data_IF_315439830885
#
_entry.id   IF_315439830885
#
_cell.length_a   1.000
_cell.length_b   1.000
_cell.length_c   1.000
_cell.angle_alpha   90.00
_cell.angle_beta   90.00
_cell.angle_gamma   90.00
#
_symmetry.space_group_name_H-M   'P 1'
#
loop_
_entity.id
_entity.type
_entity.pdbx_description
1 polymer ?
#
# COMPACT_ATOMS: atom_id res chain seq x y z
N UNK A 1 -14.16 -18.63 40.25
CA UNK A 1 -13.79 -17.16 38.51
C UNK A 1 -14.84 -17.36 37.80
N UNK A 2 -16.18 -17.05 37.34
CA UNK A 2 -16.74 -17.39 35.69
C UNK A 2 -15.67 -17.24 35.09
N UNK A 3 -15.14 -18.24 34.39
CA UNK A 3 -14.28 -17.96 33.13
C UNK A 3 -15.63 -17.48 31.93
N UNK A 4 -15.43 -16.04 31.70
CA UNK A 4 -16.13 -15.34 30.78
C UNK A 4 -16.12 -16.37 28.99
N UNK A 5 -16.92 -17.23 28.91
CA UNK A 5 -16.87 -17.96 27.84
C UNK A 5 -16.76 -17.25 26.34
N UNK A 6 -16.13 -16.66 25.82
CA UNK A 6 -16.32 -15.85 24.92
C UNK A 6 -16.93 -16.91 23.34
N UNK A 7 -17.94 -16.22 22.79
CA UNK A 7 -18.22 -16.83 22.07
C UNK A 7 -17.44 -17.37 20.39
N UNK A 8 -17.37 -18.77 20.01
CA UNK A 8 -16.38 -19.19 19.36
C UNK A 8 -16.50 -18.57 17.89
N UNK A 9 -17.63 -18.47 17.76
CA UNK A 9 -18.09 -17.20 16.40
C UNK A 9 -17.67 -15.60 16.59
N UNK A 10 -17.00 -15.35 17.76
CA UNK A 10 -16.35 -13.80 17.70
C UNK A 10 -14.67 -14.27 17.20
N UNK A 11 -14.31 -15.00 17.28
CA UNK A 11 -13.02 -15.97 17.41
C UNK A 11 -12.44 -15.99 15.95
N UNK A 12 -11.42 -14.42 15.58
CA UNK A 12 -10.58 -15.35 14.33
C UNK A 12 -9.81 -16.82 14.49
N UNK A 13 -10.16 -17.45 13.12
CA UNK A 13 -9.37 -18.96 13.49
C UNK A 13 -7.84 -18.53 13.39
N UNK A 14 -7.44 -17.42 12.66
CA UNK A 14 -6.02 -17.20 12.27
C UNK A 14 -5.47 -16.63 13.45
N UNK A 15 -5.74 -15.49 14.37
CA UNK A 15 -4.56 -14.85 15.57
C UNK A 15 -5.30 -15.99 16.12
N UNK A 16 -6.72 -16.34 16.79
CA UNK A 16 -7.37 -16.89 18.20
C UNK A 16 -8.15 -15.61 19.28
N UNK A 17 -7.88 -14.90 18.16
CA UNK A 17 -8.45 -13.53 19.17
C UNK A 17 -10.09 -13.18 18.72
N UNK A 18 -10.52 -12.38 19.56
CA UNK A 18 -11.76 -11.92 19.09
C UNK A 18 -11.41 -10.92 17.83
N UNK A 19 -12.54 -10.84 17.23
CA UNK A 19 -12.44 -10.17 16.03
C UNK A 19 -12.75 -8.77 16.12
N UNK A 20 -11.62 -7.87 15.57
CA UNK A 20 -12.28 -5.66 15.78
C UNK A 20 -12.99 -6.06 14.55
N UNK A 21 -12.30 -6.26 13.33
CA UNK A 21 -13.05 -6.07 12.54
C UNK A 21 -13.52 -7.17 11.30
N UNK A 22 -14.39 -7.79 11.37
CA UNK A 22 -14.75 -9.52 11.01
C UNK A 22 -14.88 -8.75 9.35
N UNK A 23 -14.49 -9.86 9.09
CA UNK A 23 -14.81 -10.04 7.01
C UNK A 23 -14.86 -11.57 6.64
N UNK A 24 -15.60 -11.32 5.97
CA UNK A 24 -15.72 -12.52 5.46
C UNK A 24 -15.39 -12.82 3.97
N UNK A 25 -14.42 -13.86 3.82
CA UNK A 25 -13.76 -14.33 2.65
C UNK A 25 -14.84 -15.24 1.62
N UNK A 26 -14.69 -15.34 0.30
CA UNK A 26 -15.53 -15.87 -0.48
C UNK A 26 -15.61 -17.21 -0.07
N UNK A 27 -15.22 -18.30 0.47
CA UNK A 27 -15.11 -19.10 1.50
C UNK A 27 -16.15 -19.37 2.24
N UNK A 28 -16.67 -18.18 2.53
CA UNK A 28 -17.84 -17.75 3.48
C UNK A 28 -17.65 -18.34 5.00
N UNK A 29 -15.81 -18.21 5.20
CA UNK A 29 -15.65 -18.11 6.40
C UNK A 29 -14.84 -16.71 6.91
N UNK A 30 -15.14 -16.48 8.47
CA UNK A 30 -14.89 -15.06 8.52
C UNK A 30 -13.77 -14.78 9.69
N UNK A 31 -12.74 -13.63 9.34
CA UNK A 31 -11.77 -13.63 9.96
C UNK A 31 -12.02 -12.00 10.45
N UNK A 32 -10.77 -12.06 11.14
CA UNK A 32 -10.18 -10.43 11.76
C UNK A 32 -9.23 -9.77 10.49
N UNK A 33 -9.92 -8.91 10.03
CA UNK A 33 -9.32 -8.28 8.88
C UNK A 33 -7.87 -8.04 8.63
N UNK A 34 -7.03 -7.57 10.05
CA UNK A 34 -5.48 -7.71 9.88
C UNK A 34 -5.29 -8.96 9.70
N UNK A 35 -5.41 -9.49 10.49
CA UNK A 35 -5.08 -11.33 10.42
C UNK A 35 -4.87 -11.99 8.86
N UNK A 36 -6.57 -11.46 8.45
CA UNK A 36 -6.41 -12.44 7.08
C UNK A 36 -5.77 -11.31 5.72
N UNK A 37 -5.80 -10.16 5.91
CA UNK A 37 -4.94 -9.37 4.97
C UNK A 37 -3.24 -9.78 5.47
N UNK A 38 -2.21 -9.85 6.35
CA UNK A 38 -1.44 -10.44 6.92
C UNK A 38 -0.95 -11.58 6.15
N UNK A 39 -2.29 -13.02 6.33
CA UNK A 39 -2.05 -13.91 5.67
C UNK A 39 -1.61 -13.96 4.27
N UNK A 40 -2.72 -13.29 3.55
CA UNK A 40 -3.20 -13.11 1.68
C UNK A 40 -1.67 -12.24 1.72
N UNK A 41 -1.25 -11.23 1.75
CA UNK A 41 -0.26 -9.70 1.38
C UNK A 41 0.76 -9.97 2.09
N UNK A 42 1.37 -10.60 3.84
CA UNK A 42 2.38 -10.48 4.16
C UNK A 42 2.81 -11.35 3.98
N UNK A 43 2.32 -12.84 4.41
CA UNK A 43 3.07 -14.38 4.23
C UNK A 43 2.43 -14.77 2.54
N UNK A 44 1.93 -13.74 1.73
CA UNK A 44 1.89 -14.44 0.25
C UNK A 44 1.14 -15.64 0.11
N UNK A 45 -0.28 -16.01 0.85
CA UNK A 45 -0.65 -17.47 0.80
C UNK A 45 -1.25 -17.11 -0.39
N UNK A 46 -1.88 -17.88 -0.57
CA UNK A 46 -2.95 -18.23 -1.35
C UNK A 46 -4.21 -19.37 -1.80
N UNK A 47 -4.26 -19.34 0.18
CA UNK A 47 -5.38 -20.69 0.41
C UNK A 47 -5.64 -19.80 1.28
N UNK A 48 -7.52 -20.52 1.75
CA UNK A 48 -7.74 -20.36 3.08
C UNK A 48 -7.33 -21.36 4.34
N UNK A 49 -7.10 -20.37 5.01
CA UNK A 49 -6.30 -21.11 6.45
C UNK A 49 -6.89 -22.33 7.57
N UNK A 50 -8.32 -22.07 7.14
CA UNK A 50 -9.18 -23.27 7.57
C UNK A 50 -9.84 -24.23 6.51
N UNK A 51 -10.65 -23.92 5.36
CA UNK A 51 -10.99 -24.33 4.66
C UNK A 51 -9.85 -25.44 3.51
N UNK A 52 -8.52 -24.82 3.24
CA UNK A 52 -7.66 -24.99 2.62
C UNK A 52 -7.93 -24.80 1.34
N UNK A 53 -8.96 -24.36 0.56
CA UNK A 53 -9.45 -24.07 -0.45
C UNK A 53 -8.66 -22.77 -1.22
N UNK A 54 -8.57 -22.56 -2.35
CA UNK A 54 -7.77 -21.32 -3.60
C UNK A 54 -8.71 -20.16 -2.81
N UNK A 55 -7.71 -19.30 -2.04
CA UNK A 55 -8.28 -17.89 -2.15
C UNK A 55 -7.72 -16.78 -2.60
N UNK A 56 -8.01 -16.27 -4.12
CA UNK A 56 -6.35 -15.26 -4.46
C UNK A 56 -7.15 -14.01 -3.87
N UNK A 57 -5.46 -13.68 -3.30
CA UNK A 57 -5.04 -12.10 -2.99
C UNK A 57 -6.07 -11.15 -3.27
N UNK A 58 -6.67 -11.13 -4.37
CA UNK A 58 -7.68 -10.07 -4.85
C UNK A 58 -9.13 -10.46 -5.01
N UNK A 59 -9.39 -11.51 -3.93
CA UNK A 59 -10.43 -11.15 -3.27
C UNK A 59 -11.34 -10.65 -2.92
N UNK A 60 -12.30 -10.35 -3.12
CA UNK A 60 -13.37 -8.95 -2.53
C UNK A 60 -13.69 -9.78 -0.89
N UNK A 61 -12.88 -8.92 0.67
CA UNK A 61 -12.90 -9.39 1.84
C UNK A 61 -14.76 -8.52 2.33
N UNK A 62 -15.48 -9.27 2.15
CA UNK A 62 -16.66 -8.40 2.63
C UNK A 62 -17.18 -8.21 4.25
N UNK A 63 -17.11 -7.22 4.42
CA UNK A 63 -17.43 -6.44 6.01
C UNK A 63 -18.43 -7.62 6.01
N UNK A 64 -18.21 -8.17 7.50
CA UNK A 64 -19.31 -8.48 8.35
C UNK A 64 -19.82 -7.47 9.28
N UNK A 65 -20.70 -6.75 9.09
CA UNK A 65 -21.50 -5.34 9.95
C UNK A 65 -22.15 -6.17 10.82
N UNK A 66 -22.92 -7.00 10.71
CA UNK A 66 -24.11 -7.37 12.03
C UNK A 66 -22.95 -8.08 12.96
N UNK A 67 -21.76 -9.12 12.47
CA UNK A 67 -21.43 -9.84 13.27
C UNK A 67 -20.24 -8.52 14.17
N UNK A 68 -19.65 -8.19 13.60
CA UNK A 68 -19.33 -6.74 13.97
C UNK A 68 -20.01 -5.96 15.01
N UNK A 69 -21.18 -5.92 15.08
CA UNK A 69 -22.53 -4.88 16.18
C UNK A 69 -22.52 -6.12 16.94
N UNK A 70 -22.55 -7.50 16.64
CA UNK A 70 -22.76 -8.50 18.09
C UNK A 70 -21.75 -8.65 18.55
N UNK A 71 -20.45 -8.53 17.95
CA UNK A 71 -19.16 -8.35 19.35
C UNK A 71 -19.29 -7.14 19.79
N UNK A 72 -19.53 -5.96 19.17
CA UNK A 72 -19.64 -4.95 20.15
C UNK A 72 -20.31 -4.84 21.74
N UNK A 73 -21.60 -5.38 21.18
CA UNK A 73 -22.90 -5.33 21.86
C UNK A 73 -22.05 -6.73 23.07
N UNK A 74 -21.49 -7.75 23.16
CA UNK A 74 -21.10 -8.47 24.03
C UNK A 74 -20.03 -8.12 24.52
N UNK A 75 -19.27 -7.18 24.30
CA UNK A 75 -17.77 -6.58 24.71
C UNK A 75 -18.87 -5.52 25.23
N UNK A 76 -19.64 -4.74 25.10
CA UNK A 76 -20.40 -3.86 26.54
C UNK A 76 -21.21 -4.45 27.52
N UNK A 77 -21.71 -6.16 26.84
CA UNK A 77 -22.74 -6.19 27.84
C UNK A 77 -21.39 -7.36 29.27
N UNK A 78 -20.73 -7.44 28.81
CA UNK A 78 -19.48 -8.01 29.93
C UNK A 78 -18.30 -7.03 30.36
N UNK A 79 -18.41 -5.99 30.28
CA UNK A 79 -17.75 -4.49 30.29
C UNK A 79 -17.49 -4.85 32.07
N UNK A 80 -17.96 -4.92 32.58
CA UNK A 80 -18.31 -5.24 34.34
C UNK A 80 -17.44 -6.42 34.48
N UNK A 81 -16.93 -7.46 33.80
CA UNK A 81 -16.36 -8.76 33.72
C UNK A 81 -14.53 -8.84 33.31
N UNK A 82 -14.60 -7.29 33.04
CA UNK A 82 -12.90 -7.29 32.09
C UNK A 82 -13.02 -6.98 31.20
N UNK A 83 -14.13 -7.33 30.01
CA UNK A 83 -14.00 -7.34 28.86
C UNK A 83 -13.61 -5.86 28.52
N UNK A 84 -12.80 -5.65 27.27
CA UNK A 84 -12.38 -4.14 27.04
C UNK A 84 -13.39 -3.84 25.46
N UNK A 85 -13.98 -2.81 26.18
CA UNK A 85 -14.55 -2.68 25.00
C UNK A 85 -13.45 -2.47 23.33
N UNK A 86 -13.99 -3.60 22.36
CA UNK A 86 -13.33 -3.16 20.57
C UNK A 86 -13.53 -2.05 20.10
N UNK A 87 -12.84 -1.10 20.13
CA UNK A 87 -13.04 0.24 19.72
C UNK A 87 -13.90 -0.12 17.89
N UNK A 88 -14.43 0.93 17.15
CA UNK A 88 -15.26 0.73 16.20
C UNK A 88 -13.60 0.62 15.03
N UNK A 89 -13.71 0.24 14.20
CA UNK A 89 -12.32 -0.15 13.46
C UNK A 89 -12.77 1.20 12.38
N UNK A 90 -11.39 2.14 11.86
CA UNK A 90 -11.48 3.29 11.58
C UNK A 90 -12.18 2.77 9.90
N UNK A 91 -13.03 4.16 9.58
CA UNK A 91 -13.08 3.43 8.13
C UNK A 91 -12.49 3.59 6.57
N UNK A 92 -12.27 2.72 6.33
CA UNK A 92 -11.48 2.20 4.95
C UNK A 92 -10.88 3.73 4.15
N UNK A 93 -10.17 4.00 3.92
CA UNK A 93 -9.33 5.18 3.05
C UNK A 93 -10.49 4.70 2.03
N UNK A 94 -11.20 6.21 1.47
CA UNK A 94 -11.93 6.49 0.33
C UNK A 94 -11.18 7.35 -0.81
N UNK A 95 -11.26 6.37 -2.20
CA UNK A 95 -10.43 7.21 -3.30
C UNK A 95 -10.87 8.74 -3.02
N UNK A 96 -12.23 8.79 -2.68
CA UNK A 96 -12.21 10.86 -2.70
C UNK A 96 -11.39 11.33 -2.06
N UNK A 97 -11.65 10.40 -0.75
CA UNK A 97 -10.31 11.29 0.37
C UNK A 97 -9.31 11.60 -0.24
N UNK A 98 -8.70 10.64 -0.86
CA UNK A 98 -7.38 10.41 -1.40
C UNK A 98 -7.15 11.46 -2.42
N UNK A 99 -8.10 11.43 -3.21
CA UNK A 99 -7.71 13.11 -4.68
C UNK A 99 -7.95 13.95 -4.28
N UNK A 100 -8.11 14.30 -3.04
CA UNK A 100 -8.73 15.61 -2.22
C UNK A 100 -7.47 15.87 -1.60
N UNK A 101 -6.58 14.94 -0.79
CA UNK A 101 -5.47 15.33 -0.38
C UNK A 101 -4.11 15.45 -1.72
N UNK A 102 -4.67 15.01 -3.15
CA UNK A 102 -3.48 14.88 -4.24
C UNK A 102 -3.55 16.34 -5.22
N UNK A 103 -4.99 17.10 -4.88
CA UNK A 103 -5.37 18.20 -5.46
C UNK A 103 -4.42 19.45 -4.58
N UNK A 104 -4.12 19.02 -3.59
CA UNK A 104 -3.26 20.08 -2.71
C UNK A 104 -1.39 19.00 -2.04
N UNK A 105 -0.84 19.36 -3.52
CA UNK A 105 0.31 18.78 -2.87
C UNK A 105 0.93 19.49 -2.43
N UNK A 106 0.98 20.78 -2.82
CA UNK A 106 1.64 21.80 -2.44
C UNK A 106 2.07 21.89 -0.94
N UNK A 107 0.62 21.81 -0.15
CA UNK A 107 0.49 21.66 1.29
C UNK A 107 1.04 20.70 1.78
N UNK A 108 2.34 20.79 2.74
CA UNK A 108 3.47 19.75 3.05
C UNK A 108 2.10 18.46 3.89
N UNK A 109 1.29 19.19 4.59
CA UNK A 109 0.32 18.70 5.22
C UNK A 109 0.19 17.47 4.72
N UNK A 110 -0.68 17.84 3.09
CA UNK A 110 -1.16 17.12 2.53
C UNK A 110 -0.34 15.57 1.98
N UNK A 111 0.87 16.02 2.15
CA UNK A 111 2.14 14.63 1.57
C UNK A 111 2.21 13.79 2.88
N UNK A 112 2.17 14.17 4.02
CA UNK A 112 2.43 13.76 5.12
C UNK A 112 1.27 12.44 5.23
N UNK A 113 0.05 13.58 5.54
CA UNK A 113 -0.97 12.80 5.39
C UNK A 113 -1.45 11.81 4.45
N UNK A 114 -0.46 11.89 3.95
CA UNK A 114 -0.97 10.31 2.71
C UNK A 114 0.65 9.52 2.89
N UNK A 115 1.33 9.99 3.66
CA UNK A 115 2.73 9.14 3.83
C UNK A 115 2.12 8.01 5.03
N UNK A 116 1.70 8.87 5.97
CA UNK A 116 0.94 7.79 7.38
C UNK A 116 0.17 7.52 7.00
N UNK A 117 -1.11 7.43 5.92
CA UNK A 117 -1.79 6.39 5.66
C UNK A 117 -1.24 5.45 4.81
N UNK A 118 -0.34 5.77 4.08
CA UNK A 118 0.61 4.55 3.27
C UNK A 118 0.95 3.90 4.38
N UNK A 119 1.87 4.23 5.56
CA UNK A 119 2.39 3.60 6.73
C UNK A 119 1.12 2.80 7.60
N UNK A 120 0.27 2.98 7.43
CA UNK A 120 -1.04 2.60 8.39
C UNK A 120 -1.40 1.04 7.93
N UNK A 121 -1.55 1.10 6.63
CA UNK A 121 -1.97 -0.78 6.05
C UNK A 121 -1.71 -0.99 5.09
N UNK A 122 -1.58 -2.19 4.20
CA UNK A 122 -1.42 -2.78 2.93
C UNK A 122 -2.25 -2.24 2.22
N UNK A 123 -4.24 -2.02 2.78
CA UNK A 123 -5.38 -1.94 2.10
C UNK A 123 -5.56 -0.38 1.61
N UNK A 124 -4.96 0.74 2.50
CA UNK A 124 -4.69 1.80 2.19
C UNK A 124 -3.03 1.73 1.17
N UNK A 125 -1.85 1.26 1.12
CA UNK A 125 -1.19 1.25 -0.03
C UNK A 125 -1.82 1.04 -1.27
N UNK A 126 -2.50 -0.14 -1.21
CA UNK A 126 -3.78 -0.72 -2.73
C UNK A 126 -4.49 0.56 -2.96
N UNK A 127 -5.06 1.07 -1.62
CA UNK A 127 -6.01 1.92 -2.32
C UNK A 127 -5.35 3.64 -3.03
N UNK A 128 -4.06 3.89 -2.40
CA UNK A 128 -3.28 5.29 -2.87
C UNK A 128 -2.76 4.63 -4.71
N UNK A 129 -2.25 3.41 -4.33
CA UNK A 129 -1.82 2.75 -6.28
C UNK A 129 -3.05 3.27 -6.50
N UNK A 130 -4.35 2.71 -6.38
CA UNK A 130 -5.30 3.02 -7.38
C UNK A 130 -5.65 3.87 -7.67
N UNK A 131 -5.53 5.00 -6.70
CA UNK A 131 -5.63 6.68 -6.85
C UNK A 131 -4.70 7.06 -7.96
N UNK A 132 -3.72 6.79 -8.10
CA UNK A 132 -2.27 7.25 -8.91
C UNK A 132 -1.62 8.08 -8.19
N UNK A 133 -1.76 7.97 -6.49
CA UNK A 133 -0.80 8.56 -5.42
C UNK A 133 0.80 8.73 -6.40
N UNK A 134 1.46 6.91 -6.78
CA UNK A 134 2.33 7.20 -7.20
C UNK A 134 2.83 7.95 -8.49
N UNK A 135 2.23 8.08 -9.35
CA UNK A 135 2.04 8.78 -10.39
C UNK A 135 2.39 10.51 -10.15
N UNK A 136 1.64 10.87 -8.88
CA UNK A 136 1.19 12.44 -8.24
C UNK A 136 2.49 12.42 -7.63
N UNK A 137 2.95 12.02 -7.06
CA UNK A 137 4.50 11.77 -6.44
C UNK A 137 5.62 12.16 -7.47
N UNK A 138 5.11 11.25 -8.11
CA UNK A 138 6.68 11.38 -9.87
C UNK A 138 6.83 12.89 -10.09
N UNK A 139 5.32 12.81 -10.80
CA UNK A 139 5.01 14.39 -11.11
C UNK A 139 5.51 15.39 -9.94
N UNK A 140 5.12 15.70 -8.98
CA UNK A 140 5.52 15.81 -7.51
C UNK A 140 7.54 16.18 -8.03
N UNK A 141 8.16 15.35 -7.20
CA UNK A 141 9.88 15.08 -7.94
C UNK A 141 10.29 15.40 -9.10
N UNK A 142 9.62 15.47 -10.19
CA UNK A 142 9.61 15.82 -11.52
C UNK A 142 9.29 17.69 -11.52
N UNK A 143 8.69 18.18 -10.56
CA UNK A 143 8.22 19.55 -10.89
C UNK A 143 9.63 20.17 -9.89
N UNK A 144 10.25 19.53 -8.48
CA UNK A 144 11.20 20.13 -8.08
C UNK A 144 12.30 20.12 -8.73
N UNK A 145 12.75 19.30 -9.39
CA UNK A 145 13.72 19.43 -10.34
C UNK A 145 13.40 20.14 -11.46
N UNK A 146 12.52 20.76 -12.09
CA UNK A 146 12.23 21.58 -13.02
C UNK A 146 12.72 23.19 -12.46
N UNK A 147 11.83 23.27 -10.93
CA UNK A 147 12.41 24.55 -10.54
C UNK A 147 13.36 24.80 -9.98
N UNK A 148 14.49 23.55 -9.90
CA UNK A 148 15.92 23.84 -9.78
C UNK A 148 15.55 24.20 -7.19
N UNK A 149 14.10 23.72 -7.19
CA UNK A 149 13.74 23.73 -5.72
C UNK A 149 13.49 22.81 -5.32
N UNK A 150 14.28 22.51 -3.64
CA UNK A 150 13.22 21.28 -2.85
C UNK A 150 12.18 22.01 -2.38
N UNK A 151 11.06 21.13 -2.19
CA UNK A 151 10.13 22.14 -2.22
C UNK A 151 9.86 20.80 -0.51
N UNK A 152 9.07 21.27 0.57
CA UNK A 152 8.82 21.18 1.07
C UNK A 152 7.65 19.65 1.00
N UNK A 153 7.75 18.53 1.58
CA UNK A 153 7.45 17.47 1.42
C UNK A 153 8.07 16.62 0.23
N UNK A 154 9.45 16.58 -0.23
CA UNK A 154 10.20 16.06 -0.89
C UNK A 154 10.79 14.45 -0.57
N UNK A 155 10.98 14.63 1.03
CA UNK A 155 11.13 13.31 1.96
C UNK A 155 9.87 12.60 1.99
N UNK A 156 8.63 13.12 1.99
CA UNK A 156 7.49 12.57 1.79
C UNK A 156 7.25 11.61 0.85
N UNK A 157 7.34 12.30 -0.05
CA UNK A 157 7.15 11.76 -1.81
C UNK A 157 7.75 10.95 -1.93
N UNK A 158 8.95 10.51 -1.54
CA UNK A 158 10.29 9.60 -1.65
C UNK A 158 9.66 8.24 -1.09
N UNK A 159 9.07 8.87 0.32
CA UNK A 159 9.01 7.86 1.14
C UNK A 159 7.33 7.34 0.58
N UNK A 160 6.57 7.54 0.18
CA UNK A 160 4.96 7.00 -0.51
C UNK A 160 5.51 6.38 -1.50
N UNK A 161 6.63 6.66 -1.94
CA UNK A 161 7.21 5.82 -3.06
C UNK A 161 7.28 4.37 -2.71
N UNK A 162 7.95 4.73 -1.72
CA UNK A 162 9.01 3.24 -1.20
C UNK A 162 7.42 2.72 -0.64
N UNK A 163 6.70 2.95 0.19
CA UNK A 163 6.05 2.22 0.66
C UNK A 163 4.56 1.50 -0.38
N UNK A 164 4.28 2.40 -1.22
CA UNK A 164 3.21 1.92 -2.19
C UNK A 164 3.69 1.07 -2.96
N UNK A 165 3.34 -0.60 -3.30
CA UNK A 165 4.25 -1.37 -4.12
C UNK A 165 3.24 -1.07 -5.36
N UNK A 166 4.31 -0.19 -6.59
CA UNK A 166 4.15 0.06 -7.54
C UNK A 166 4.37 -1.57 -8.79
N UNK A 167 2.76 -2.40 -8.85
CA UNK A 167 3.30 -3.78 -10.29
C UNK A 167 4.21 -2.87 -11.05
N UNK A 168 4.82 -4.21 -11.87
CA UNK A 168 6.29 -3.83 -12.80
C UNK A 168 5.52 -3.25 -13.65
N UNK A 169 4.27 -3.70 -14.20
CA UNK A 169 3.42 -2.95 -15.86
C UNK A 169 3.61 -1.57 -15.60
N UNK A 170 2.98 -1.28 -13.80
CA UNK A 170 2.95 0.11 -13.78
C UNK A 170 3.92 1.23 -13.90
N UNK A 171 5.07 0.72 -13.01
CA UNK A 171 5.84 1.41 -12.60
C UNK A 171 6.73 1.48 -14.09
N UNK A 172 6.63 0.37 -15.65
CA UNK A 172 7.51 0.73 -17.20
C UNK A 172 6.52 1.93 -17.22
N UNK A 173 5.11 2.13 -17.22
CA UNK A 173 4.04 3.14 -17.67
C UNK A 173 4.98 4.23 -17.05
N UNK A 174 5.14 4.31 -15.94
CA UNK A 174 4.90 5.95 -14.75
C UNK A 174 6.61 6.26 -15.27
N UNK A 175 7.61 5.53 -15.27
CA UNK A 175 9.09 5.79 -16.12
C UNK A 175 8.80 6.21 -17.25
N UNK A 176 8.04 5.80 -18.26
CA UNK A 176 8.18 5.95 -19.71
C UNK A 176 7.26 7.09 -20.03
N UNK A 177 6.68 7.33 -19.06
CA UNK A 177 5.83 8.63 -19.26
C UNK A 177 6.84 9.69 -18.83
N UNK A 178 7.79 9.75 -17.80
CA UNK A 178 8.50 10.66 -16.94
C UNK A 178 10.15 10.19 -17.23
N UNK A 179 10.38 10.47 -18.49
CA UNK A 179 11.52 10.32 -18.72
C UNK A 179 12.69 11.52 -18.25
N UNK A 180 12.43 12.53 -17.00
CA UNK A 180 13.18 13.09 -16.32
C UNK A 180 13.31 12.81 -15.31
N UNK A 181 12.40 11.77 -14.67
CA UNK A 181 12.54 11.39 -13.34
C UNK A 181 13.94 10.65 -13.44
N UNK A 182 14.83 10.20 -13.90
CA UNK A 182 15.80 9.73 -13.79
C UNK A 182 16.87 11.00 -13.47
N UNK A 183 17.02 11.33 -14.35
CA UNK A 183 17.81 13.49 -14.38
C UNK A 183 16.95 13.88 -12.76
N UNK A 184 15.54 13.95 -12.31
CA UNK A 184 15.72 14.38 -11.28
C UNK A 184 16.07 13.49 -9.77
N UNK A 185 15.99 12.32 -9.52
CA UNK A 185 16.41 11.49 -8.83
C UNK A 185 18.40 11.85 -8.52
N UNK A 186 18.97 11.80 -10.03
CA UNK A 186 20.36 12.03 -9.84
C UNK A 186 20.79 13.66 -9.39
N UNK A 187 19.93 14.31 -10.01
CA UNK A 187 19.65 16.23 -9.46
C UNK A 187 19.71 15.83 -7.69
N UNK A 188 18.70 15.03 -6.85
CA UNK A 188 18.49 15.18 -5.51
C UNK A 188 19.98 14.53 -5.06
N UNK A 189 20.18 13.59 -5.47
CA UNK A 189 21.61 12.73 -5.38
C UNK A 189 22.70 13.94 -5.79
N UNK A 190 22.77 14.94 -6.23
CA UNK A 190 23.79 15.60 -6.20
C UNK A 190 24.22 17.01 -5.29
N UNK A 191 22.64 16.75 -4.99
CA UNK A 191 22.43 18.16 -3.92
C UNK A 191 23.03 17.60 -2.51
N UNK A 192 23.75 18.33 -2.04
CA UNK A 192 24.52 18.02 -0.36
C UNK A 192 23.71 18.78 0.75
N UNK A 193 23.17 19.79 0.14
CA UNK A 193 22.55 21.24 1.50
C UNK A 193 21.32 20.76 1.99
N UNK A 194 21.06 19.61 1.69
CA UNK A 194 19.62 19.35 2.13
C UNK A 194 19.31 19.18 3.62
N UNK A 195 17.98 19.95 4.49
CA UNK A 195 18.15 18.94 6.03
C UNK A 195 17.33 17.72 5.55
N UNK A 196 18.02 16.85 6.32
CA UNK A 196 17.34 14.97 5.66
C UNK A 196 17.91 14.36 4.90
N UNK A 197 18.97 15.24 3.93
CA UNK A 197 19.99 14.75 3.15
C UNK A 197 20.08 13.21 3.00
N UNK A 198 20.56 12.66 4.13
CA UNK A 198 20.95 11.23 3.70
C UNK A 198 19.63 10.79 3.66
N UNK A 199 18.37 10.79 4.41
CA UNK A 199 17.05 10.21 4.23
C UNK A 199 16.86 10.13 2.36
N UNK A 200 16.47 11.51 2.13
CA UNK A 200 16.29 11.72 0.80
C UNK A 200 16.87 10.80 0.19
N UNK A 201 18.63 10.93 0.07
CA UNK A 201 19.26 10.66 -0.98
C UNK A 201 19.35 8.26 -0.61
N UNK A 202 18.90 8.21 0.73
CA UNK A 202 18.41 6.51 0.55
C UNK A 202 17.45 6.60 -0.06
N UNK A 203 16.13 6.98 -0.32
CA UNK A 203 15.13 6.70 -0.32
C UNK A 203 15.26 6.90 -1.97
N UNK A 204 15.90 8.02 -2.42
CA UNK A 204 16.31 8.45 -3.90
C UNK A 204 17.10 6.98 -4.52
N UNK A 205 18.17 6.65 -3.94
CA UNK A 205 19.23 5.63 -4.36
C UNK A 205 17.76 4.33 -4.68
N UNK A 206 16.82 3.54 -3.42
CA UNK A 206 16.06 2.48 -3.44
C UNK A 206 14.68 3.07 -4.08
N UNK A 207 14.66 4.24 -5.08
CA UNK A 207 13.60 4.24 -5.87
C UNK A 207 14.21 4.03 -7.50
N UNK A 208 15.31 4.89 -7.48
CA UNK A 208 16.23 4.58 -8.29
C UNK A 208 16.33 2.96 -8.65
N UNK A 209 16.68 2.00 -7.68
CA UNK A 209 17.08 0.67 -8.09
C UNK A 209 16.17 -0.32 -8.40
N UNK A 210 14.93 0.39 -7.71
CA UNK A 210 13.90 -0.45 -8.39
C UNK A 210 13.25 -0.22 -9.64
N UNK A 211 13.61 1.39 -10.13
CA UNK A 211 14.00 1.78 -11.96
C UNK A 211 14.80 1.11 -12.82
N UNK A 212 16.11 1.09 -11.90
CA UNK A 212 17.12 0.82 -13.56
C UNK A 212 18.09 -0.63 -13.39
N UNK A 213 17.03 -1.72 -12.10
CA UNK A 213 17.09 -3.25 -12.16
C UNK A 213 16.56 -3.23 -13.59
N UNK A 214 16.00 -2.71 -14.37
CA UNK A 214 15.08 -2.89 -15.76
C UNK A 214 15.43 -1.77 -16.70
N UNK A 215 16.17 -1.45 -16.67
CA UNK A 215 16.63 -0.46 -18.38
C UNK A 215 17.80 -1.41 -18.85
N UNK A 216 17.99 -2.61 -18.22
CA UNK A 216 19.13 -3.62 -18.78
C UNK A 216 18.21 -4.61 -19.31
N UNK A 217 17.01 -4.72 -19.65
CA UNK A 217 15.99 -6.04 -19.95
C UNK A 217 14.87 -4.93 -21.42
N UNK A 218 15.04 -3.36 -21.38
CA UNK A 218 14.23 -3.09 -22.21
C UNK A 218 15.75 -2.69 -23.82
N UNK A 219 16.88 -2.63 -23.00
CA UNK A 219 17.50 -2.89 -24.48
C UNK A 219 17.87 -4.14 -24.81
N UNK A 220 17.85 -5.17 -24.13
CA UNK A 220 17.71 -6.43 -25.10
C UNK A 220 16.85 -6.78 -26.02
N UNK A 221 15.53 -6.24 -26.26
CA UNK A 221 14.46 -6.50 -26.63
C UNK A 221 14.41 -5.71 -27.71
N UNK A 222 14.93 -4.64 -28.28
CA UNK A 222 15.41 -4.35 -30.05
C UNK A 222 16.27 -4.88 -30.59
N UNK A 223 16.97 -5.94 -30.01
CA UNK A 223 17.78 -6.29 -30.94
C UNK A 223 18.02 -7.29 -31.48
N UNK A 224 16.53 -7.80 -31.97
CA UNK A 224 15.89 -9.56 -32.70
C UNK A 224 14.84 -9.03 -33.90
N UNK A 225 15.69 -8.44 -35.20
CA UNK A 225 14.89 -8.21 -36.23
C UNK A 225 15.41 -9.50 -37.28
N UNK A 226 15.23 -10.69 -37.27
CA UNK A 226 16.01 -11.61 -38.44
C UNK A 226 15.18 -11.38 -39.65
N UNK A 227 15.13 -10.61 -40.53
CA UNK A 227 14.48 -10.43 -42.25
C UNK A 227 16.09 -10.69 -43.21
N UNK A 228 16.27 -12.12 -43.22
CA UNK A 228 15.56 -12.80 -44.35
C UNK A 228 16.11 -12.69 -45.57
N UNK A 229 17.08 -12.66 -45.99
CA UNK A 229 17.15 -14.00 -46.61
C UNK A 229 16.38 -13.62 -48.57
N UNK A 230 17.69 -13.54 -49.66
CA UNK A 230 17.35 -13.89 -50.99
C UNK A 230 18.67 -13.31 -51.64
N UNK A 231 19.49 -14.38 -52.02
CA UNK A 231 19.24 -15.18 -53.31
C UNK A 231 19.03 -14.38 -54.63
N UNK A 232 19.68 -13.99 -55.30
CA UNK A 232 20.84 -14.68 -55.99
C UNK A 232 22.09 -13.42 -56.22
#
# INVERSE_FOLDING_TARGET
MDEIEVPQYFICPISLQIMKDPVTAITGITYDRESIEQWLFTNKNTTCPVSNQPLPRDSDLTPNHTLRRLIQAWCTQNASLGIVRIPTPKSPLNKIQVLKLLKDLNDPKSLLQLELLAAESERNKKCLLEAGVPRAMIMFIVNCYKKGQIQKGLEEALSILQFVKIPREECAILLKDNDQILDSLAWLLSHDEMENSIAVKSHAVQVLKKSSARTTCVAFSRGSNPRSSKQW
#
